data_IF_868540270175
#
_entry.id   IF_868540270175
#
_cell.length_a   1.000
_cell.length_b   1.000
_cell.length_c   1.000
_cell.angle_alpha   90.00
_cell.angle_beta   90.00
_cell.angle_gamma   90.00
#
_symmetry.space_group_name_H-M   'P 1'
#
loop_
_entity.id
_entity.type
_entity.pdbx_description
1 polymer ?
#
# COMPACT_ATOMS: atom_id res chain seq x y z
N UNK A 1 41.23 -12.10 30.25
CA UNK A 1 40.19 -12.77 29.53
C UNK A 1 39.39 -12.33 30.10
N UNK A 2 38.94 -12.58 31.45
CA UNK A 2 37.90 -12.16 32.63
C UNK A 2 37.74 -10.18 32.36
N UNK A 3 38.97 -9.10 32.70
CA UNK A 3 38.82 -8.38 32.89
C UNK A 3 37.87 -7.64 31.31
N UNK A 4 38.21 -8.21 30.78
CA UNK A 4 37.64 -7.83 29.09
C UNK A 4 36.38 -8.23 29.16
N UNK A 5 35.71 -9.31 29.61
CA UNK A 5 34.40 -9.43 29.48
C UNK A 5 33.46 -8.29 30.12
N UNK A 6 33.82 -7.60 31.39
CA UNK A 6 33.50 -7.27 32.10
C UNK A 6 32.62 -5.72 31.32
N UNK A 7 33.93 -5.04 30.28
CA UNK A 7 33.65 -3.90 29.47
C UNK A 7 32.82 -4.45 28.41
N UNK A 8 33.03 -6.02 27.65
CA UNK A 8 32.43 -6.17 26.34
C UNK A 8 30.86 -6.31 26.74
N UNK A 9 30.23 -6.94 28.01
CA UNK A 9 29.03 -7.08 27.95
C UNK A 9 27.89 -5.95 27.63
N UNK A 10 28.12 -4.83 28.62
CA UNK A 10 27.32 -3.46 28.45
C UNK A 10 27.79 -2.83 27.64
N UNK A 11 28.91 -3.39 26.73
CA UNK A 11 29.43 -2.07 25.25
C UNK A 11 28.31 -2.88 24.22
N UNK A 12 28.22 -4.15 24.18
CA UNK A 12 27.16 -5.03 23.42
C UNK A 12 26.09 -4.45 23.78
N UNK A 13 25.16 -4.50 24.77
CA UNK A 13 24.43 -3.60 25.38
C UNK A 13 23.91 -2.31 24.49
N UNK A 14 24.45 -1.53 24.84
CA UNK A 14 24.70 -0.41 24.13
C UNK A 14 24.50 -0.88 22.70
N UNK A 15 25.30 -1.20 21.73
CA UNK A 15 25.89 -1.51 20.13
C UNK A 15 24.37 -2.31 19.97
N UNK A 16 23.88 -2.80 20.60
CA UNK A 16 22.64 -3.61 20.29
C UNK A 16 21.24 -2.22 20.59
N UNK A 17 21.11 -0.89 21.58
CA UNK A 17 19.98 -0.25 21.46
C UNK A 17 20.61 0.99 20.37
N UNK A 18 22.36 1.02 19.96
CA UNK A 18 22.66 1.48 18.51
C UNK A 18 21.76 1.19 17.12
N UNK A 19 22.05 -0.34 17.40
CA UNK A 19 21.91 -1.03 16.22
C UNK A 19 20.25 -1.21 16.12
N UNK A 20 19.20 -1.46 16.53
CA UNK A 20 17.88 -1.08 16.35
C UNK A 20 17.21 0.74 16.11
N UNK A 21 17.88 1.61 16.98
CA UNK A 21 17.79 2.66 16.33
C UNK A 21 18.50 3.03 14.61
N UNK A 22 19.11 2.05 14.52
CA UNK A 22 19.77 2.38 12.94
C UNK A 22 18.60 1.96 11.82
N UNK A 23 18.46 0.82 12.60
CA UNK A 23 17.43 -0.43 11.88
C UNK A 23 15.71 0.29 11.24
N UNK A 24 15.14 1.23 13.00
CA UNK A 24 14.31 1.15 12.62
C UNK A 24 13.96 2.85 12.68
N UNK A 25 14.56 3.53 12.22
CA UNK A 25 15.28 5.24 12.24
C UNK A 25 14.89 5.56 10.24
N UNK A 26 14.81 6.48 9.75
CA UNK A 26 14.81 7.20 8.64
C UNK A 26 16.30 6.78 8.17
N UNK A 27 17.58 6.14 8.84
CA UNK A 27 18.80 5.93 8.66
C UNK A 27 18.80 4.12 8.51
N UNK A 28 18.23 3.68 8.69
CA UNK A 28 17.90 2.04 7.98
C UNK A 28 17.89 2.27 6.72
N UNK A 29 17.48 3.27 6.16
CA UNK A 29 17.64 2.68 4.75
C UNK A 29 18.43 3.02 4.07
N UNK A 30 19.71 3.33 5.01
CA UNK A 30 21.43 3.44 3.88
C UNK A 30 22.38 2.29 4.84
N UNK A 31 22.85 1.51 3.72
CA UNK A 31 23.31 0.25 3.60
C UNK A 31 24.47 0.52 4.54
N UNK A 32 25.63 1.77 4.48
CA UNK A 32 26.16 1.54 5.35
C UNK A 32 26.21 1.26 7.33
N UNK A 33 25.02 2.55 6.90
CA UNK A 33 24.70 2.62 8.60
C UNK A 33 24.17 1.45 9.07
N UNK A 34 23.43 0.39 8.19
CA UNK A 34 22.88 -0.84 8.64
C UNK A 34 24.53 -1.99 8.66
N UNK A 35 25.28 -1.61 7.78
CA UNK A 35 26.71 -2.77 7.59
C UNK A 35 27.52 -2.60 8.72
N UNK A 36 28.13 -0.73 9.11
CA UNK A 36 28.42 -0.81 10.34
C UNK A 36 27.77 -0.61 11.36
N UNK A 37 26.83 -0.96 11.84
CA UNK A 37 26.08 -1.39 13.29
C UNK A 37 26.28 -2.97 13.41
N UNK A 38 26.02 -3.50 12.53
CA UNK A 38 26.20 -5.28 12.47
C UNK A 38 27.22 -5.52 12.29
N UNK A 39 28.33 -4.98 11.54
CA UNK A 39 30.10 -4.92 11.86
C UNK A 39 30.18 -4.82 13.69
N UNK A 40 30.15 -3.63 13.94
CA UNK A 40 29.94 -2.90 15.32
C UNK A 40 29.66 -4.60 16.09
N UNK A 41 28.53 -4.96 16.08
CA UNK A 41 27.91 -6.25 16.88
C UNK A 41 28.61 -7.47 16.49
N UNK A 42 28.79 -8.19 15.44
CA UNK A 42 30.43 -9.16 15.19
C UNK A 42 31.00 -8.97 15.97
N UNK A 43 32.33 -7.79 15.59
CA UNK A 43 33.19 -7.61 16.38
C UNK A 43 32.78 -8.08 18.60
N UNK A 44 32.01 -7.48 18.74
CA UNK A 44 31.67 -7.32 19.95
C UNK A 44 31.03 -9.09 20.14
N UNK A 45 30.60 -9.71 19.44
CA UNK A 45 30.29 -11.28 19.44
C UNK A 45 31.50 -11.96 19.37
N UNK A 46 32.80 -11.64 18.55
CA UNK A 46 34.15 -12.10 18.71
C UNK A 46 34.94 -12.38 19.89
N UNK A 47 34.64 -10.47 20.54
CA UNK A 47 35.02 -10.91 21.65
C UNK A 47 34.52 -11.16 22.84
N UNK A 48 33.64 -12.42 22.64
CA UNK A 48 32.90 -12.79 23.55
C UNK A 48 31.87 -12.25 24.38
N UNK A 49 30.93 -11.81 23.87
CA UNK A 49 29.27 -10.93 23.92
C UNK A 49 28.45 -12.20 23.19
N UNK A 50 28.44 -13.54 23.26
CA UNK A 50 28.08 -13.97 22.13
C UNK A 50 26.33 -14.58 22.05
N UNK A 51 25.74 -13.78 23.57
CA UNK A 51 24.34 -13.42 23.76
C UNK A 51 23.83 -12.21 22.92
N UNK A 52 24.60 -11.44 22.19
CA UNK A 52 24.03 -10.32 21.61
C UNK A 52 23.85 -10.70 20.35
N UNK A 53 24.05 -11.75 19.60
CA UNK A 53 23.82 -11.96 17.78
C UNK A 53 22.24 -12.72 17.98
N UNK A 54 21.56 -13.21 18.92
CA UNK A 54 20.24 -13.89 18.88
C UNK A 54 19.23 -12.58 19.11
N UNK A 55 18.90 -11.71 19.89
CA UNK A 55 18.07 -10.49 19.71
C UNK A 55 19.13 -9.73 18.85
N UNK A 56 20.12 -9.49 17.82
CA UNK A 56 20.50 -9.28 16.95
C UNK A 56 19.62 -9.71 15.41
N UNK A 57 19.89 -10.63 15.20
CA UNK A 57 19.14 -11.48 14.43
C UNK A 57 17.25 -11.66 14.47
N UNK A 58 17.01 -11.50 15.70
CA UNK A 58 15.57 -11.03 15.72
C UNK A 58 15.16 -9.56 15.09
N UNK A 59 15.82 -8.79 15.30
CA UNK A 59 15.39 -7.74 15.23
C UNK A 59 15.58 -7.17 13.86
N UNK A 60 16.44 -7.99 12.78
CA UNK A 60 17.00 -8.15 11.13
C UNK A 60 15.79 -8.70 10.91
N UNK A 61 14.82 -9.92 11.73
CA UNK A 61 14.13 -10.50 11.09
C UNK A 61 12.42 -9.43 10.68
N UNK A 62 12.31 -9.05 12.34
CA UNK A 62 11.24 -7.78 12.05
C UNK A 62 11.69 -6.52 10.77
N UNK A 63 12.91 -6.14 10.93
CA UNK A 63 13.08 -5.25 9.69
C UNK A 63 12.73 -5.70 8.18
N UNK A 64 13.21 -7.03 8.17
CA UNK A 64 13.10 -8.04 6.83
C UNK A 64 11.58 -8.23 7.05
N UNK A 65 10.53 -8.36 7.54
CA UNK A 65 9.64 -8.94 7.19
C UNK A 65 8.50 -7.10 7.14
N UNK A 66 9.23 -5.76 7.67
CA UNK A 66 8.17 -4.53 7.17
C UNK A 66 9.15 -4.21 5.92
N UNK A 67 9.95 -4.54 5.79
CA UNK A 67 10.57 -4.12 4.49
C UNK A 67 10.13 -5.17 3.03
N UNK A 68 10.11 -6.36 3.52
CA UNK A 68 9.80 -7.44 2.15
C UNK A 68 8.40 -7.25 1.46
N UNK A 69 7.38 -6.70 2.26
CA UNK A 69 5.87 -6.10 1.78
C UNK A 69 5.61 -4.62 1.78
N UNK A 70 6.98 -4.01 1.50
CA UNK A 70 6.72 -2.58 0.97
C UNK A 70 7.63 -2.13 -0.27
N UNK A 71 7.89 -1.05 -0.92
CA UNK A 71 9.11 -0.38 -1.76
C UNK A 71 10.21 -1.40 -1.69
N UNK A 72 10.02 -2.58 -1.91
CA UNK A 72 11.29 -3.51 -2.07
C UNK A 72 12.32 -2.88 -3.12
N UNK A 73 11.88 -2.77 -4.77
CA UNK A 73 12.65 -1.84 -5.32
C UNK A 73 13.56 -1.02 -5.53
N UNK A 74 13.33 -0.10 -4.39
CA UNK A 74 14.00 1.32 -4.14
C UNK A 74 14.78 1.14 -2.74
N UNK A 75 14.72 0.01 -1.90
CA UNK A 75 15.37 -0.31 -1.01
C UNK A 75 16.08 -1.83 -1.03
N UNK A 76 16.65 -2.38 -2.17
CA UNK A 76 17.62 -3.10 -2.82
C UNK A 76 18.72 -3.33 -2.07
N UNK A 77 19.72 -1.82 -2.21
CA UNK A 77 20.60 -2.10 -1.79
C UNK A 77 20.45 -2.47 0.01
N UNK A 78 20.45 -1.47 0.93
CA UNK A 78 20.10 -1.95 2.34
C UNK A 78 19.55 -4.05 2.95
N UNK A 79 18.84 -3.66 1.74
CA UNK A 79 18.44 -5.70 1.83
C UNK A 79 19.34 -6.35 1.54
N UNK A 80 20.27 -6.39 0.81
CA UNK A 80 21.49 -7.13 0.51
C UNK A 80 22.20 -7.14 1.68
N UNK A 81 22.18 -5.96 2.41
CA UNK A 81 23.41 -5.49 3.43
C UNK A 81 23.30 -6.23 4.64
N UNK A 82 21.49 -6.48 4.89
CA UNK A 82 21.32 -7.25 5.92
C UNK A 82 20.86 -8.46 5.48
N UNK A 83 21.06 -9.13 4.40
CA UNK A 83 20.98 -10.19 4.06
C UNK A 83 22.39 -10.53 4.11
N UNK A 84 23.26 -10.27 4.12
CA UNK A 84 25.05 -10.53 4.06
C UNK A 84 25.40 -10.76 5.48
N UNK A 85 24.58 -9.76 6.57
CA UNK A 85 24.69 -9.30 8.03
C UNK A 85 24.16 -10.53 8.69
N UNK A 86 22.96 -10.86 8.35
CA UNK A 86 22.19 -12.30 8.43
C UNK A 86 23.09 -13.71 8.67
N UNK A 87 23.89 -13.72 7.29
CA UNK A 87 24.79 -14.89 7.53
C UNK A 87 25.82 -14.94 7.79
N UNK A 88 26.11 -13.85 8.66
CA UNK A 88 27.58 -14.03 9.42
C UNK A 88 26.70 -13.88 11.02
N UNK A 89 25.81 -13.34 10.94
CA UNK A 89 25.56 -13.81 12.51
C UNK A 89 24.69 -14.98 12.77
N UNK A 90 24.34 -16.06 11.60
CA UNK A 90 24.45 -17.63 11.22
C UNK A 90 25.95 -17.83 11.42
N UNK A 91 26.76 -18.07 10.87
CA UNK A 91 27.95 -18.20 11.46
C UNK A 91 28.42 -18.03 12.53
N UNK A 92 27.99 -17.11 13.07
CA UNK A 92 28.78 -16.71 14.65
C UNK A 92 27.50 -17.57 15.80
N UNK A 93 26.44 -17.95 15.42
CA UNK A 93 25.47 -18.89 16.29
C UNK A 93 24.15 -18.98 16.17
N UNK A 94 23.71 -17.73 15.06
CA UNK A 94 22.22 -17.60 15.13
C UNK A 94 21.68 -18.56 14.17
N UNK A 95 22.24 -20.10 14.20
CA UNK A 95 22.05 -21.23 13.40
C UNK A 95 20.15 -20.89 13.42
N UNK A 96 19.73 -20.62 14.25
CA UNK A 96 17.82 -20.73 14.20
C UNK A 96 17.34 -20.01 12.85
N UNK A 97 17.89 -18.85 12.49
CA UNK A 97 17.81 -18.26 11.73
C UNK A 97 17.32 -18.74 10.39
N UNK A 98 17.86 -19.88 10.22
CA UNK A 98 18.02 -20.32 8.80
C UNK A 98 16.28 -20.52 8.53
N UNK A 99 15.60 -21.38 9.61
CA UNK A 99 14.13 -21.22 9.48
C UNK A 99 13.74 -20.32 8.76
N UNK A 100 13.55 -19.66 9.96
CA UNK A 100 12.56 -18.56 9.58
C UNK A 100 12.98 -17.43 8.42
N UNK A 101 14.11 -17.39 7.47
CA UNK A 101 15.05 -16.92 6.37
C UNK A 101 14.68 -18.02 5.44
N UNK A 102 14.51 -19.23 5.22
CA UNK A 102 14.08 -19.88 4.64
C UNK A 102 12.55 -20.33 4.21
N UNK A 103 11.87 -19.77 5.35
CA UNK A 103 10.39 -19.57 5.28
C UNK A 103 10.17 -18.56 4.71
N UNK A 104 10.58 -17.14 4.73
CA UNK A 104 10.23 -15.96 3.92
C UNK A 104 10.98 -16.14 3.00
N UNK A 105 11.45 -16.58 2.85
CA UNK A 105 12.31 -17.14 1.02
C UNK A 105 11.12 -17.86 0.30
N UNK A 106 10.77 -18.42 1.32
CA UNK A 106 9.84 -19.47 0.12
C UNK A 106 8.96 -19.07 0.09
N UNK A 107 8.28 -18.44 0.87
CA UNK A 107 7.03 -17.46 0.67
C UNK A 107 7.16 -16.37 -0.37
N UNK A 108 8.37 -15.98 -0.31
CA UNK A 108 8.77 -14.63 -1.52
C UNK A 108 8.68 -14.95 -2.79
N UNK A 109 9.85 -16.33 -2.96
CA UNK A 109 9.94 -16.92 -4.22
C UNK A 109 8.74 -17.85 -4.86
N UNK A 110 7.61 -17.79 -3.98
CA UNK A 110 6.26 -18.46 -4.32
C UNK A 110 5.54 -17.19 -4.95
N UNK A 111 5.48 -15.81 -4.07
CA UNK A 111 5.23 -14.64 -4.19
C UNK A 111 5.42 -14.19 -6.13
N UNK A 112 7.26 -14.01 -5.73
CA UNK A 112 7.71 -13.41 -7.22
C UNK A 112 7.54 -14.97 -7.87
N UNK A 113 8.03 -15.97 -8.10
CA UNK A 113 7.36 -16.87 -9.36
C UNK A 113 5.84 -16.28 -9.55
N UNK A 114 5.07 -16.31 -9.25
CA UNK A 114 3.60 -15.94 -9.70
C UNK A 114 3.81 -14.32 -10.25
N UNK A 115 4.96 -13.70 -10.14
CA UNK A 115 4.99 -12.27 -9.98
C UNK A 115 6.35 -12.50 -12.07
N UNK A 116 7.11 -13.36 -12.03
CA UNK A 116 7.46 -13.53 -13.33
C UNK A 116 7.03 -14.20 -14.33
N UNK A 117 6.40 -15.14 -13.67
CA UNK A 117 5.47 -16.22 -14.94
C UNK A 117 4.53 -15.69 -16.25
N UNK A 118 4.32 -14.20 -15.61
CA UNK A 118 3.32 -13.04 -16.33
C UNK A 118 4.15 -11.84 -17.23
N UNK A 119 5.55 -12.39 -16.82
CA UNK A 119 6.76 -11.48 -17.84
C UNK A 119 7.31 -11.54 -19.31
N UNK A 120 6.70 -13.11 -19.79
CA UNK A 120 7.51 -13.49 -20.53
C UNK A 120 6.58 -13.77 -22.38
N UNK A 121 5.65 -12.81 -22.30
CA UNK A 121 4.77 -12.90 -23.46
C UNK A 121 4.83 -11.22 -24.30
N UNK A 122 5.66 -10.55 -24.39
CA UNK A 122 5.59 -9.35 -24.98
C UNK A 122 6.05 -9.30 -26.39
N UNK A 123 6.61 -9.99 -27.11
CA UNK A 123 6.31 -10.00 -28.71
C UNK A 123 5.12 -10.22 -29.48
N UNK A 124 4.56 -8.98 -30.42
CA UNK A 124 3.97 -8.91 -31.42
C UNK A 124 2.06 -9.17 -31.25
N UNK A 125 1.22 -8.41 -31.65
CA UNK A 125 0.79 -8.13 -32.82
C UNK A 125 0.00 -6.91 -32.26
N UNK A 126 0.39 -5.42 -33.43
CA UNK A 126 -0.23 -4.14 -33.76
C UNK A 126 -1.40 -4.79 -34.59
N UNK A 127 -2.86 -3.91 -33.79
CA UNK A 127 -3.71 -3.86 -34.21
C UNK A 127 -4.43 -2.61 -33.65
N UNK A 128 -5.70 -2.01 -34.16
CA UNK A 128 -6.28 -0.86 -34.31
C UNK A 128 -7.17 -0.81 -33.37
N UNK A 129 -7.64 0.00 -32.26
CA UNK A 129 -8.80 -0.08 -31.45
C UNK A 129 -10.06 -0.18 -32.16
N UNK A 130 -11.13 -1.13 -32.28
CA UNK A 130 -12.38 -0.98 -32.84
C UNK A 130 -13.18 -0.77 -31.35
N UNK A 131 -14.36 0.56 -31.43
CA UNK A 131 -15.15 0.95 -30.47
C UNK A 131 -15.96 0.03 -29.81
N UNK A 132 -16.22 -0.30 -29.36
CA UNK A 132 -17.51 -0.85 -28.32
C UNK A 132 -18.45 -0.83 -28.84
N UNK A 133 -19.23 -1.94 -29.29
CA UNK A 133 -20.90 -1.99 -29.83
C UNK A 133 -21.35 -1.55 -28.18
N UNK A 134 -23.03 -1.26 -28.57
CA UNK A 134 -23.65 -0.25 -27.34
C UNK A 134 -24.20 -1.37 -26.95
N UNK A 135 -24.63 -2.03 -25.44
CA UNK A 135 -25.82 -2.76 -25.59
C UNK A 135 -26.94 -2.12 -25.21
N UNK A 136 -27.94 -2.93 -25.60
CA UNK A 136 -29.37 -2.23 -25.68
C UNK A 136 -30.07 -2.25 -24.22
N UNK A 137 -30.86 -1.01 -23.77
CA UNK A 137 -31.60 -0.60 -22.96
C UNK A 137 -33.06 -2.08 -22.89
N UNK A 138 -33.48 -2.17 -21.37
CA UNK A 138 -34.74 -2.49 -21.03
C UNK A 138 -35.15 -3.93 -21.50
N UNK A 139 -35.58 -4.84 -20.14
CA UNK A 139 -36.49 -5.70 -19.77
C UNK A 139 -36.57 -5.61 -18.47
N UNK A 140 -37.85 -5.80 -18.09
CA UNK A 140 -38.51 -5.37 -16.55
C UNK A 140 -38.14 -6.22 -15.86
N UNK A 141 -38.36 -6.13 -14.35
CA UNK A 141 -39.01 -5.78 -13.07
C UNK A 141 -39.60 -7.05 -12.75
N UNK A 142 -39.69 -7.20 -11.20
CA UNK A 142 -40.46 -7.70 -10.69
C UNK A 142 -40.44 -7.54 -9.34
N UNK A 143 -40.42 -6.85 -8.03
CA UNK A 143 -40.95 -6.36 -6.79
C UNK A 143 -41.44 -7.86 -5.91
N UNK A 144 -40.65 -8.67 -5.23
CA UNK A 144 -41.86 -9.27 -4.10
C UNK A 144 -40.50 -9.31 -3.11
N UNK A 145 -41.17 -8.71 -1.74
CA UNK A 145 -42.18 -8.82 -0.67
C UNK A 145 -41.20 -9.56 0.30
N UNK A 146 -41.87 -8.59 1.48
CA UNK A 146 -41.49 -8.68 2.63
C UNK A 146 -41.73 -10.61 3.26
N UNK A 147 -41.13 -10.89 3.98
CA UNK A 147 -41.15 -11.74 4.90
C UNK A 147 -40.21 -12.01 6.30
N UNK A 148 -40.86 -11.51 6.93
CA UNK A 148 -40.26 -12.43 8.59
C UNK A 148 -38.86 -11.85 9.22
N UNK A 149 -38.96 -11.32 10.76
CA UNK A 149 -39.82 -11.19 11.26
C UNK A 149 -39.37 -10.34 12.91
N UNK A 150 -40.89 -10.51 13.63
CA UNK A 150 -40.72 -9.06 14.73
C UNK A 150 -39.49 -9.71 15.76
N UNK A 151 -39.21 -9.07 16.88
CA UNK A 151 -38.32 -8.91 17.74
C UNK A 151 -38.30 -7.55 18.88
N UNK A 152 -39.71 -7.89 19.65
CA UNK A 152 -39.93 -6.24 20.53
C UNK A 152 -38.83 -5.97 21.67
N UNK A 153 -39.18 -4.53 22.19
CA UNK A 153 -39.06 -4.05 23.24
C UNK A 153 -37.78 -4.05 23.76
N UNK A 154 -37.69 -2.24 24.22
CA UNK A 154 -38.10 -1.64 25.32
C UNK A 154 -37.86 -0.10 25.46
N UNK A 155 -38.62 0.48 26.16
CA UNK A 155 -38.96 1.77 26.06
C UNK A 155 -37.95 3.13 26.67
N UNK A 156 -38.08 4.65 25.93
CA UNK A 156 -38.04 5.59 26.99
C UNK A 156 -38.78 6.95 26.41
N UNK A 157 -39.51 6.97 26.98
CA UNK A 157 -40.23 8.51 26.58
C UNK A 157 -39.83 9.63 27.13
N UNK A 158 -39.41 10.17 25.96
CA UNK A 158 -38.87 11.70 26.55
C UNK A 158 -39.96 12.74 25.84
N UNK A 159 -40.76 13.33 26.49
CA UNK A 159 -41.64 14.25 26.11
C UNK A 159 -41.28 15.63 26.27
N UNK A 160 -41.18 16.58 24.79
CA UNK A 160 -41.40 17.71 24.56
C UNK A 160 -41.73 18.76 22.99
N UNK A 161 -43.14 19.02 23.75
CA UNK A 161 -43.98 19.99 22.58
C UNK A 161 -43.92 20.34 21.30
N UNK A 162 -44.54 20.70 20.61
CA UNK A 162 -44.85 20.69 18.97
C UNK A 162 -44.71 21.55 18.65
N UNK A 163 -43.41 22.45 17.85
CA UNK A 163 -43.71 23.36 16.87
C UNK A 163 -43.69 23.01 15.50
N UNK A 164 -44.13 24.37 15.07
CA UNK A 164 -44.96 23.97 13.94
C UNK A 164 -44.25 23.80 11.96
N UNK A 165 -45.13 22.78 11.96
CA UNK A 165 -44.73 21.78 10.43
C UNK A 165 -44.99 23.26 9.75
N UNK A 166 -43.21 23.35 9.06
CA UNK A 166 -42.64 23.88 7.78
C UNK A 166 -42.72 23.01 6.75
N UNK A 167 -44.22 23.23 5.60
CA UNK A 167 -44.27 22.66 4.61
C UNK A 167 -43.05 22.65 3.80
N UNK A 168 -43.07 21.02 3.83
CA UNK A 168 -41.70 20.87 2.43
C UNK A 168 -41.72 21.32 1.19
N UNK A 169 -40.89 22.76 0.72
CA UNK A 169 -40.46 22.74 -0.60
C UNK A 169 -40.13 21.87 -0.73
N UNK A 170 -39.72 21.53 -2.75
CA UNK A 170 -39.65 20.60 -3.62
C UNK A 170 -38.02 20.23 -3.25
N UNK A 171 -38.16 18.98 -2.68
CA UNK A 171 -36.46 17.97 -2.62
C UNK A 171 -35.86 18.88 -3.74
N UNK A 172 -35.06 19.92 -3.62
CA UNK A 172 -33.79 20.32 -4.62
C UNK A 172 -33.32 19.15 -4.58
N UNK A 173 -32.79 18.31 -5.40
CA UNK A 173 -31.70 16.70 -5.37
C UNK A 173 -30.82 17.52 -5.47
N UNK A 174 -30.00 16.94 -4.27
CA UNK A 174 -28.21 17.22 -4.31
C UNK A 174 -27.38 17.87 -5.42
N UNK A 175 -27.36 19.28 -5.35
CA UNK A 175 -26.36 19.97 -6.23
C UNK A 175 -24.87 19.12 -6.39
N UNK A 176 -24.49 18.51 -6.98
CA UNK A 176 -23.27 17.90 -7.02
C UNK A 176 -22.16 18.87 -6.02
N UNK A 177 -21.96 18.29 -4.74
CA UNK A 177 -20.88 19.48 -4.02
C UNK A 177 -19.69 19.77 -4.98
N UNK A 178 -19.33 20.94 -5.24
CA UNK A 178 -18.05 21.57 -5.75
C UNK A 178 -16.95 20.85 -5.61
N UNK A 179 -16.58 19.73 -6.86
CA UNK A 179 -14.96 19.15 -6.30
C UNK A 179 -13.75 19.88 -5.49
N UNK A 180 -13.41 20.22 -4.26
CA UNK A 180 -12.71 21.17 -3.95
C UNK A 180 -11.42 20.86 -5.03
N UNK A 181 -11.23 19.66 -5.26
CA UNK A 181 -9.82 19.88 -6.11
C UNK A 181 -9.75 20.62 -7.16
N UNK A 182 -11.25 20.80 -8.54
CA UNK A 182 -11.31 22.26 -9.09
C UNK A 182 -10.82 23.28 -8.86
N UNK A 183 -10.66 24.21 -7.69
CA UNK A 183 -10.31 25.47 -6.99
C UNK A 183 -8.74 24.90 -6.81
N UNK A 184 -8.51 23.99 -6.38
CA UNK A 184 -7.01 23.79 -5.86
C UNK A 184 -6.45 23.91 -7.33
N UNK A 185 -6.38 23.41 -7.98
CA UNK A 185 -6.05 23.03 -9.82
C UNK A 185 -5.94 24.35 -10.08
N UNK A 186 -6.30 25.41 -9.85
CA UNK A 186 -6.71 26.70 -10.11
C UNK A 186 -6.19 27.67 -9.44
N UNK A 187 -5.77 27.48 -7.88
CA UNK A 187 -5.12 28.44 -7.63
C UNK A 187 -3.86 29.02 -6.98
N UNK A 188 -3.37 29.58 -7.63
CA UNK A 188 -2.50 30.57 -7.86
C UNK A 188 -0.62 29.97 -7.16
N UNK A 189 -1.55 30.01 -5.56
CA UNK A 189 -0.65 29.80 -4.31
C UNK A 189 -0.24 28.87 -4.52
N UNK A 190 -0.63 27.65 -4.96
CA UNK A 190 -0.11 26.25 -4.63
C UNK A 190 1.23 26.23 -5.94
N UNK A 191 2.29 25.66 -5.86
CA UNK A 191 3.67 25.58 -6.44
C UNK A 191 2.82 24.78 -7.96
N UNK A 192 3.42 24.88 -9.34
CA UNK A 192 3.30 24.43 -10.74
C UNK A 192 3.52 22.47 -10.42
N UNK A 193 4.14 22.31 -9.80
CA UNK A 193 4.48 20.87 -9.67
C UNK A 193 3.20 19.94 -8.47
N UNK A 194 3.06 21.30 -7.72
CA UNK A 194 1.77 20.53 -6.86
C UNK A 194 0.13 20.57 -7.40
N UNK A 195 0.32 21.17 -8.11
CA UNK A 195 -1.34 21.28 -9.02
C UNK A 195 -1.16 20.11 -10.26
N UNK A 196 -0.03 19.42 -10.15
CA UNK A 196 -0.17 18.44 -11.70
C UNK A 196 -0.54 17.42 -10.79
N UNK A 197 0.33 17.34 -9.25
CA UNK A 197 0.17 16.07 -8.79
C UNK A 197 -0.87 15.85 -8.01
N UNK A 198 -2.16 17.19 -7.88
CA UNK A 198 -3.42 17.25 -7.78
C UNK A 198 -4.27 16.92 -8.98
N UNK A 199 -3.92 17.33 -9.94
CA UNK A 199 -4.64 16.79 -11.10
C UNK A 199 -4.42 15.26 -11.46
N UNK A 200 -3.45 14.28 -11.32
CA UNK A 200 -2.71 13.09 -11.15
C UNK A 200 -3.87 12.51 -9.89
N UNK A 201 -4.00 12.93 -8.66
CA UNK A 201 -4.16 12.48 -7.86
C UNK A 201 -5.84 12.15 -8.09
N UNK A 202 -6.40 13.37 -8.59
CA UNK A 202 -7.93 13.30 -8.67
C UNK A 202 -8.21 12.54 -9.41
N UNK A 203 -7.23 12.20 -10.68
CA UNK A 203 -7.78 11.51 -11.79
C UNK A 203 -8.07 9.40 -11.24
N UNK A 204 -6.22 9.39 -10.52
CA UNK A 204 -6.19 8.14 -10.48
C UNK A 204 -7.28 7.54 -9.04
N UNK A 205 -7.55 8.42 -8.39
CA UNK A 205 -8.48 7.95 -6.96
C UNK A 205 -10.14 7.78 -7.44
N UNK A 206 -10.19 8.26 -8.50
CA UNK A 206 -11.52 8.49 -9.30
C UNK A 206 -11.44 7.13 -10.16
N UNK A 207 -10.59 6.71 -10.56
CA UNK A 207 -10.38 5.86 -11.35
C UNK A 207 -10.29 4.42 -10.38
N UNK A 208 -9.47 4.68 -8.84
CA UNK A 208 -9.65 3.39 -7.62
C UNK A 208 -10.66 3.10 -7.66
N UNK A 209 -11.64 3.85 -7.20
CA UNK A 209 -13.25 3.96 -6.71
C UNK A 209 -13.84 3.28 -7.46
N UNK A 210 -14.02 3.64 -9.09
CA UNK A 210 -14.69 2.94 -9.57
C UNK A 210 -14.24 1.97 -10.47
N UNK A 211 -12.90 1.50 -10.44
CA UNK A 211 -12.52 -0.10 -10.11
C UNK A 211 -13.23 -0.77 -9.25
N UNK A 212 -12.64 -0.28 -7.91
CA UNK A 212 -13.22 -1.42 -7.08
C UNK A 212 -14.36 -1.62 -7.13
N UNK A 213 -15.78 -0.25 -6.94
CA UNK A 213 -16.76 -0.38 -6.94
C UNK A 213 -17.29 -1.60 -8.16
N UNK A 214 -16.33 -1.41 -9.78
CA UNK A 214 -16.47 -2.70 -10.29
C UNK A 214 -16.78 -3.80 -10.20
N UNK A 215 -15.57 -4.21 -9.47
CA UNK A 215 -15.42 -5.06 -8.59
C UNK A 215 -16.38 -5.84 -7.41
N UNK A 216 -17.10 -5.40 -6.99
CA UNK A 216 -17.88 -5.24 -5.81
C UNK A 216 -17.33 -5.46 -4.75
N UNK A 217 -16.27 -4.43 -4.49
CA UNK A 217 -15.24 -4.28 -3.50
C UNK A 217 -15.85 -3.06 -2.31
N UNK A 218 -16.66 -3.01 -2.66
CA UNK A 218 -17.51 -1.93 -1.63
C UNK A 218 -17.15 -2.21 -0.52
N UNK A 219 -16.89 -1.22 0.69
CA UNK A 219 -16.32 -1.53 1.95
C UNK A 219 -14.82 -2.16 2.00
N UNK A 220 -14.36 -2.17 1.10
CA UNK A 220 -13.22 -2.84 1.28
C UNK A 220 -12.10 -1.90 2.10
N UNK A 221 -11.09 -2.40 2.81
CA UNK A 221 -9.90 -1.14 2.95
C UNK A 221 -8.95 -0.04 1.88
N UNK A 222 -9.27 -0.98 1.19
CA UNK A 222 -8.86 -0.27 -0.23
C UNK A 222 -9.62 0.58 -0.99
N UNK A 223 -10.93 0.75 -0.96
CA UNK A 223 -12.02 1.35 -0.89
C UNK A 223 -12.05 2.59 0.17
N UNK A 224 -12.23 2.29 1.17
CA UNK A 224 -11.77 3.35 2.49
C UNK A 224 -10.69 3.52 2.32
N UNK A 225 -9.28 3.82 1.86
CA UNK A 225 -8.37 4.18 1.71
C UNK A 225 -8.59 5.08 1.00
N UNK A 226 -8.63 4.44 -0.32
CA UNK A 226 -9.08 5.54 -1.48
C UNK A 226 -9.94 6.64 -1.23
N UNK A 227 -10.79 6.70 -0.77
CA UNK A 227 -12.06 7.49 -0.39
C UNK A 227 -11.10 8.48 0.84
N UNK A 228 -10.38 8.44 1.95
CA UNK A 228 -10.21 8.86 2.82
C UNK A 228 -8.67 9.98 1.73
N UNK A 229 -8.10 9.07 1.09
CA UNK A 229 -7.13 10.13 0.59
C UNK A 229 -7.65 11.12 0.03
N UNK A 230 -8.93 10.61 -1.01
CA UNK A 230 -9.37 11.63 -2.54
C UNK A 230 -10.18 12.84 -0.98
N UNK A 231 -10.72 12.59 0.33
CA UNK A 231 -11.47 13.56 1.12
C UNK A 231 -10.91 14.00 2.55
N UNK A 232 -9.89 13.29 2.77
CA UNK A 232 -9.63 13.72 3.99
C UNK A 232 -7.61 14.04 3.82
N UNK A 233 -7.30 13.13 3.25
CA UNK A 233 -5.35 13.65 3.65
C UNK A 233 -5.15 14.83 2.46
N UNK A 234 -5.47 14.05 0.95
CA UNK A 234 -5.20 15.33 0.39
C UNK A 234 -5.59 16.54 0.83
N UNK A 235 -6.78 17.20 1.28
CA UNK A 235 -7.54 18.50 1.63
C UNK A 235 -6.89 19.07 2.71
N UNK A 236 -6.28 18.20 3.67
CA UNK A 236 -5.39 18.48 4.70
C UNK A 236 -4.24 19.27 4.00
N UNK A 237 -3.77 17.95 3.84
CA UNK A 237 -2.18 18.49 3.46
C UNK A 237 -2.26 19.91 2.09
N UNK A 238 -2.85 20.09 1.50
CA UNK A 238 -3.14 21.41 0.96
C UNK A 238 -3.60 22.72 1.82
N UNK A 239 -4.40 22.08 2.56
CA UNK A 239 -4.84 23.17 3.48
C UNK A 239 -3.90 23.63 4.46
N UNK A 240 -2.84 22.89 4.94
CA UNK A 240 -1.90 23.05 5.66
C UNK A 240 -0.68 23.80 4.85
N UNK A 241 -0.81 23.61 3.65
CA UNK A 241 0.16 24.32 2.87
C UNK A 241 -0.15 26.02 2.73
N UNK A 242 -1.74 25.75 2.16
CA UNK A 242 -1.91 27.20 2.24
C UNK A 242 -2.24 28.44 3.33
N UNK A 243 -2.79 27.88 4.74
CA UNK A 243 -1.84 28.17 6.09
C UNK A 243 -0.90 28.85 6.21
N UNK A 244 0.38 28.56 5.42
CA UNK A 244 1.75 29.12 5.19
C UNK A 244 1.59 30.22 5.02
N UNK A 245 2.74 31.76 5.40
CA UNK A 245 2.58 33.07 5.11
C UNK A 245 3.41 32.85 3.08
N UNK A 246 2.41 33.59 2.43
CA UNK A 246 3.01 33.44 1.26
C UNK A 246 4.56 33.46 0.16
N UNK A 247 5.15 34.82 1.54
CA UNK A 247 6.38 35.06 1.50
C UNK A 247 7.59 34.18 2.02
N UNK A 248 7.23 32.55 2.55
CA UNK A 248 7.51 31.97 3.65
C UNK A 248 7.11 30.61 3.35
N UNK A 249 6.25 30.74 2.35
CA UNK A 249 5.92 28.77 1.77
C UNK A 249 6.91 27.73 1.43
N UNK A 250 7.98 29.05 0.26
CA UNK A 250 8.86 28.47 -0.43
C UNK A 250 9.93 28.67 -0.36
N UNK A 251 10.57 29.32 0.48
CA UNK A 251 11.23 29.60 1.29
C UNK A 251 12.49 29.81 2.52
N UNK A 252 11.14 29.59 3.49
CA UNK A 252 11.72 29.11 4.96
C UNK A 252 11.63 28.03 4.92
N UNK A 253 12.87 27.28 5.55
CA UNK A 253 12.83 25.39 5.66
C UNK A 253 12.01 25.78 6.69
N UNK A 254 11.40 24.74 7.29
CA UNK A 254 9.91 24.33 8.27
C UNK A 254 10.80 22.96 9.10
N UNK A 255 11.39 21.65 8.16
CA UNK A 255 11.72 20.86 8.64
C UNK A 255 13.06 19.64 8.14
N UNK A 256 13.98 19.61 8.82
CA UNK A 256 14.98 18.69 7.87
C UNK A 256 15.83 19.63 6.88
N UNK A 257 15.59 21.35 6.67
CA UNK A 257 15.76 22.26 5.35
C UNK A 257 14.94 22.00 4.31
N UNK A 258 13.58 21.14 4.42
CA UNK A 258 12.55 21.37 3.26
C UNK A 258 12.00 22.47 3.55
N UNK A 259 11.70 23.29 2.65
CA UNK A 259 10.46 24.38 2.36
C UNK A 259 8.85 23.76 2.58
N UNK A 260 8.22 24.84 2.94
CA UNK A 260 6.96 24.20 2.69
C UNK A 260 6.32 23.45 1.90
N UNK A 261 6.76 23.92 0.30
CA UNK A 261 6.43 23.45 -1.20
C UNK A 261 7.00 22.17 -0.97
N UNK A 262 8.56 21.84 -0.30
CA UNK A 262 9.30 20.90 -0.52
C UNK A 262 8.39 19.87 0.35
N UNK A 263 7.90 19.68 1.35
CA UNK A 263 6.89 19.20 2.29
C UNK A 263 5.63 18.88 1.44
N UNK A 264 4.90 19.25 1.16
CA UNK A 264 3.50 19.58 0.47
C UNK A 264 3.80 18.43 -1.10
N UNK A 265 5.14 18.66 -1.68
CA UNK A 265 5.37 17.58 -2.93
C UNK A 265 5.53 16.52 -2.99
N UNK A 266 6.36 16.56 -1.60
CA UNK A 266 6.45 15.07 -0.62
C UNK A 266 5.75 13.58 -0.53
N UNK A 267 4.29 14.88 0.23
CA UNK A 267 3.00 14.16 0.80
C UNK A 267 2.10 13.62 -0.20
N UNK A 268 2.36 14.80 -1.11
CA UNK A 268 1.29 14.54 -2.82
C UNK A 268 1.55 13.54 -3.44
N UNK A 269 3.01 13.39 -3.47
CA UNK A 269 3.74 12.24 -3.75
C UNK A 269 3.29 11.04 -3.31
N UNK A 270 3.36 10.47 -1.98
CA UNK A 270 3.34 9.13 -1.28
C UNK A 270 1.90 9.58 -1.59
N UNK A 271 0.97 10.04 -1.35
CA UNK A 271 -0.86 9.81 -1.95
C UNK A 271 -0.63 9.09 -3.03
N UNK A 272 0.04 9.98 -3.98
CA UNK A 272 -0.40 9.13 -5.48
C UNK A 272 0.12 8.03 -5.41
N UNK A 273 1.69 7.56 -4.74
CA UNK A 273 2.31 6.32 -5.01
C UNK A 273 0.82 5.34 -4.33
N UNK A 274 0.38 5.35 -3.15
CA UNK A 274 -0.70 4.86 -2.38
C UNK A 274 -1.94 4.28 -3.60
N UNK A 275 -2.24 5.92 -4.03
CA UNK A 275 -3.22 4.88 -4.98
C UNK A 275 -2.84 3.82 -6.25
N UNK A 276 -1.52 4.60 -6.77
CA UNK A 276 -1.26 3.59 -8.19
C UNK A 276 -1.01 1.91 -7.24
N UNK A 277 -0.54 2.31 -6.23
CA UNK A 277 -0.64 0.46 -5.35
C UNK A 277 -1.83 -0.35 -5.13
N UNK A 278 -2.97 0.51 -4.86
CA UNK A 278 -4.21 0.27 -4.77
C UNK A 278 -4.97 -0.27 -6.84
N UNK A 279 -4.50 0.33 -7.31
CA UNK A 279 -4.72 0.09 -8.82
C UNK A 279 -4.16 -1.00 -9.20
N UNK A 280 -2.76 -0.83 -9.12
CA UNK A 280 -2.23 -2.20 -9.40
C UNK A 280 -2.66 -3.87 -9.12
N UNK A 281 -2.95 -3.59 -7.35
CA UNK A 281 -3.42 -4.37 -6.88
C UNK A 281 -4.81 -4.83 -7.51
N UNK A 282 -5.83 -4.24 -7.98
CA UNK A 282 -6.98 -4.35 -8.49
C UNK A 282 -6.87 -5.05 -9.90
N UNK A 283 -5.92 -4.50 -10.84
CA UNK A 283 -5.29 -4.81 -12.27
C UNK A 283 -4.93 -6.60 -11.91
N UNK A 284 -4.29 -6.74 -11.04
CA UNK A 284 -3.96 -8.31 -10.61
C UNK A 284 -5.02 -9.06 -10.23
N UNK A 285 -5.74 -8.78 -9.49
CA UNK A 285 -6.72 -9.34 -8.65
C UNK A 285 -8.26 -9.42 -10.00
N UNK A 286 -8.09 -8.62 -11.03
CA UNK A 286 -9.16 -8.74 -12.18
C UNK A 286 -8.47 -9.50 -13.33
N UNK A 287 -7.15 -9.42 -13.21
CA UNK A 287 -6.07 -10.44 -14.54
C UNK A 287 -6.31 -12.10 -13.65
N UNK A 288 -6.37 -12.23 -12.49
CA UNK A 288 -5.94 -13.63 -12.01
C UNK A 288 -7.94 -14.37 -12.46
N UNK A 289 -8.95 -13.45 -12.29
CA UNK A 289 -9.92 -13.86 -12.18
C UNK A 289 -10.35 -14.42 -13.58
N UNK A 290 -9.73 -13.29 -14.90
CA UNK A 290 -9.76 -13.60 -16.58
C UNK A 290 -8.79 -14.96 -16.82
N UNK A 291 -7.83 -14.80 -16.31
CA UNK A 291 -6.86 -16.55 -16.47
C UNK A 291 -8.16 -17.54 -16.01
N UNK A 292 -8.37 -17.58 -14.60
CA UNK A 292 -9.39 -18.59 -14.17
C UNK A 292 -10.39 -18.75 -14.91
N UNK A 293 -11.29 -18.10 -15.22
CA UNK A 293 -12.77 -18.03 -16.39
C UNK A 293 -11.74 -18.31 -17.76
N UNK A 294 -10.83 -18.43 -18.34
CA UNK A 294 -10.72 -18.38 -19.34
C UNK A 294 -9.76 -20.06 -19.30
N UNK A 295 -8.93 -20.72 -18.31
CA UNK A 295 -9.01 -22.16 -18.53
C UNK A 295 -10.23 -22.99 -17.80
N UNK A 296 -11.36 -22.47 -17.47
CA UNK A 296 -12.52 -22.92 -17.02
C UNK A 296 -13.03 -23.28 -18.45
N UNK A 297 -13.14 -22.13 -19.32
CA UNK A 297 -13.70 -22.31 -20.86
C UNK A 297 -12.84 -23.11 -21.72
N UNK A 298 -11.61 -23.34 -21.78
CA UNK A 298 -10.20 -24.00 -22.10
C UNK A 298 -10.87 -25.53 -21.97
N UNK A 299 -11.55 -25.90 -20.53
CA UNK A 299 -12.02 -27.42 -19.75
C UNK A 299 -13.21 -27.58 -20.28
N UNK A 300 -14.31 -26.64 -19.97
CA UNK A 300 -15.49 -27.29 -20.37
C UNK A 300 -15.51 -27.44 -22.24
N UNK A 301 -14.94 -26.52 -23.22
CA UNK A 301 -15.34 -26.73 -24.42
C UNK A 301 -14.34 -26.66 -25.48
N UNK A 302 -13.11 -27.14 -24.86
CA UNK A 302 -12.16 -27.36 -25.80
C UNK A 302 -12.07 -28.86 -25.93
N UNK A 303 -12.49 -29.66 -24.90
CA UNK A 303 -12.47 -31.03 -24.20
C UNK A 303 -13.78 -31.33 -25.62
N UNK A 304 -14.66 -30.71 -25.98
CA UNK A 304 -15.27 -31.35 -26.59
C UNK A 304 -15.29 -30.68 -27.93
N UNK A 305 -14.55 -29.63 -28.76
CA UNK A 305 -14.18 -30.01 -30.01
C UNK A 305 -13.17 -31.29 -30.48
N UNK A 306 -12.28 -31.81 -29.43
CA UNK A 306 -11.55 -32.64 -29.86
C UNK A 306 -12.18 -34.30 -29.79
N UNK A 307 -13.19 -34.04 -29.12
CA UNK A 307 -14.27 -35.52 -28.90
C UNK A 307 -14.87 -35.37 -30.75
N UNK A 308 -15.06 -34.19 -31.52
CA UNK A 308 -16.18 -34.17 -32.34
C UNK A 308 -15.39 -34.23 -33.55
N UNK A 309 -13.90 -34.19 -34.03
CA UNK A 309 -12.76 -34.65 -34.37
C UNK A 309 -12.44 -36.57 -34.13
N UNK A 310 -12.83 -37.07 -33.21
CA UNK A 310 -12.17 -38.13 -33.25
C UNK A 310 -13.80 -39.19 -33.70
N UNK A 311 -14.65 -38.49 -33.65
CA UNK A 311 -16.20 -38.87 -34.07
C UNK A 311 -16.12 -38.98 -35.56
N UNK A 312 -15.30 -38.56 -36.27
CA UNK A 312 -15.31 -37.84 -37.65
C UNK A 312 -14.32 -39.56 -38.53
N UNK A 313 -14.37 -40.79 -37.95
CA UNK A 313 -13.17 -41.94 -38.54
C UNK A 313 -13.95 -43.14 -38.83
#
# INVERSE_FOLDING_TARGET
MEAVAWIVHPAAGLALGLFASVLFSKRGRQWEAVAFASALLLLLAVLGADWDVHPAAGMLLGYFGSTAFGHWQKRWPALLAALVASGFFMLVGADWMIFPLAVMGLIWLFTAAFSFVGRSDKTQVGAAPKAPAELPEQAGGFSLGSWFGAGEKHWELVTATPAPARVPGPKVAPQPAADPYTEWMRDSRLPGEARAQLVALNLRTKEALTHLHGLDQQGSEAEYLARAIREEYVPTAVSAYLKLPRTRADTAPIEGGKTGRDLLREQLDLLLEAVQDILDATLQAGGRELLTHQRFLEDRFGTAAEKADDLKV
#
